data_IF_593408725012
#
_entry.id   IF_593408725012
#
_cell.length_a   1.000
_cell.length_b   1.000
_cell.length_c   1.000
_cell.angle_alpha   90.00
_cell.angle_beta   90.00
_cell.angle_gamma   90.00
#
_symmetry.space_group_name_H-M   'P 1'
#
loop_
_entity.id
_entity.type
_entity.pdbx_description
1 polymer ?
#
# COMPACT_ATOMS: atom_id res chain seq x y z
N UNK A 1 1.61 11.82 -20.21
CA UNK A 1 1.55 11.16 -18.87
C UNK A 1 3.29 11.24 -19.20
N UNK A 2 3.90 11.19 -18.04
CA UNK A 2 5.40 11.43 -17.30
C UNK A 2 5.79 9.60 -17.28
N UNK A 3 7.06 9.31 -17.81
CA UNK A 3 7.54 7.46 -17.58
C UNK A 3 7.58 7.85 -16.10
N UNK A 4 6.96 6.38 -15.74
CA UNK A 4 6.81 5.43 -14.57
C UNK A 4 8.86 5.24 -14.08
N UNK A 5 8.84 5.83 -12.80
CA UNK A 5 10.15 5.64 -12.52
C UNK A 5 10.10 3.92 -12.43
N UNK A 6 11.35 3.28 -12.41
CA UNK A 6 11.62 1.76 -12.81
C UNK A 6 11.18 1.06 -11.42
N UNK A 7 11.00 1.28 -10.62
CA UNK A 7 10.11 0.72 -9.15
C UNK A 7 9.13 0.91 -9.30
N UNK A 8 8.13 1.57 -10.52
CA UNK A 8 6.76 1.53 -10.35
C UNK A 8 6.04 0.26 -12.15
N UNK A 9 7.00 0.30 -12.80
CA UNK A 9 7.22 -0.52 -13.71
C UNK A 9 6.78 -1.79 -13.51
N UNK A 10 5.35 -2.29 -14.30
CA UNK A 10 5.78 -4.01 -13.72
C UNK A 10 4.95 -4.70 -15.18
N UNK A 11 5.27 -5.96 -15.09
CA UNK A 11 5.34 -6.58 -14.42
C UNK A 11 6.92 -7.02 -14.39
N UNK A 12 7.22 -7.09 -12.60
CA UNK A 12 8.51 -7.97 -12.38
C UNK A 12 9.00 -9.03 -11.80
N UNK A 13 10.15 -9.41 -12.22
CA UNK A 13 10.70 -10.93 -12.16
C UNK A 13 10.33 -11.09 -10.51
N UNK A 14 10.00 -12.46 -10.00
CA UNK A 14 9.57 -12.69 -8.33
C UNK A 14 11.21 -12.42 -7.72
N UNK A 15 12.45 -12.32 -7.67
CA UNK A 15 13.31 -11.36 -7.16
C UNK A 15 13.63 -10.16 -7.42
N UNK A 16 13.45 -9.36 -8.32
CA UNK A 16 13.35 -8.12 -8.73
C UNK A 16 12.23 -7.13 -7.41
N UNK A 17 10.68 -8.18 -7.32
CA UNK A 17 9.96 -7.58 -6.73
C UNK A 17 10.59 -7.45 -5.42
N UNK A 18 10.80 -9.10 -4.63
CA UNK A 18 11.20 -9.29 -3.48
C UNK A 18 12.61 -8.48 -3.28
N UNK A 19 13.53 -8.00 -3.84
CA UNK A 19 14.55 -6.92 -3.79
C UNK A 19 13.59 -5.54 -3.46
N UNK A 20 13.03 -5.38 -4.38
CA UNK A 20 12.65 -3.57 -4.13
C UNK A 20 11.70 -3.83 -2.97
N UNK A 21 11.18 -5.17 -2.22
CA UNK A 21 10.46 -5.03 -1.00
C UNK A 21 11.37 -4.67 0.12
N UNK A 22 12.38 -5.64 -0.08
CA UNK A 22 13.30 -6.07 1.27
C UNK A 22 14.01 -4.46 0.97
N UNK A 23 14.60 -4.01 0.15
CA UNK A 23 15.05 -2.75 0.24
C UNK A 23 13.98 -1.24 0.81
N UNK A 24 13.04 -1.59 0.64
CA UNK A 24 11.51 -0.44 1.69
C UNK A 24 11.72 -1.05 3.14
N UNK A 25 12.22 -2.39 3.31
CA UNK A 25 12.28 -2.71 4.09
C UNK A 25 13.30 -2.43 5.30
N UNK A 26 14.44 -1.73 4.53
CA UNK A 26 15.75 -1.82 5.51
C UNK A 26 15.62 -0.33 5.80
N UNK A 27 16.24 -0.30 7.16
CA UNK A 27 16.03 1.15 8.07
C UNK A 27 16.21 2.08 7.28
N UNK A 28 17.64 2.24 6.93
CA UNK A 28 18.05 3.46 6.32
C UNK A 28 17.25 4.24 5.42
N UNK A 29 16.93 2.92 4.30
CA UNK A 29 15.43 3.84 3.67
C UNK A 29 14.57 4.14 4.43
N UNK A 30 13.46 3.40 5.01
CA UNK A 30 12.77 3.93 5.87
C UNK A 30 12.80 5.35 6.75
N UNK A 31 13.92 5.24 7.08
CA UNK A 31 14.37 6.52 7.62
C UNK A 31 14.34 8.02 7.14
N UNK A 32 15.07 8.05 5.71
CA UNK A 32 15.05 8.80 4.84
C UNK A 32 13.69 9.06 4.62
N UNK A 33 12.89 8.07 4.22
CA UNK A 33 11.13 8.33 3.77
C UNK A 33 10.35 8.80 5.08
N UNK A 34 10.67 8.50 5.85
CA UNK A 34 9.98 9.46 7.11
C UNK A 34 10.91 10.86 7.37
N UNK A 35 12.25 11.59 7.52
CA UNK A 35 12.93 12.41 7.61
C UNK A 35 12.18 13.17 6.66
N UNK A 36 12.51 12.55 5.54
CA UNK A 36 11.66 13.61 4.45
C UNK A 36 10.24 13.73 4.26
N UNK A 37 9.67 13.19 4.60
CA UNK A 37 7.76 13.44 4.49
C UNK A 37 7.52 14.29 6.14
N UNK A 38 8.59 14.67 7.20
CA UNK A 38 8.54 15.34 8.29
C UNK A 38 8.78 16.50 8.03
N UNK A 39 10.25 16.79 7.03
CA UNK A 39 10.53 17.81 6.55
C UNK A 39 9.71 18.44 5.89
N UNK A 40 9.11 17.57 4.80
CA UNK A 40 7.77 18.55 3.89
C UNK A 40 6.75 18.65 4.61
N UNK A 41 6.73 17.79 5.90
CA UNK A 41 5.17 18.27 6.32
C UNK A 41 5.43 19.94 7.50
N UNK A 42 6.65 20.11 7.41
CA UNK A 42 6.71 21.79 8.00
C UNK A 42 6.56 22.51 6.89
N UNK A 43 6.92 22.49 5.69
CA UNK A 43 6.96 23.23 4.40
C UNK A 43 5.49 23.33 4.00
N UNK A 44 4.46 22.64 4.51
CA UNK A 44 3.07 22.94 4.58
C UNK A 44 2.81 24.10 5.34
N UNK A 45 2.17 25.05 4.75
CA UNK A 45 1.84 26.60 5.35
C UNK A 45 0.61 26.06 5.90
N UNK A 46 0.90 26.13 7.39
CA UNK A 46 -0.34 25.69 8.55
C UNK A 46 -0.50 27.09 9.22
N UNK A 47 -1.74 27.39 9.71
CA UNK A 47 -1.71 28.59 10.88
C UNK A 47 -0.87 28.25 12.05
N UNK A 48 -0.78 29.45 12.95
CA UNK A 48 0.60 29.39 13.94
C UNK A 48 -0.14 28.43 14.76
N UNK A 49 -1.28 28.40 15.25
CA UNK A 49 -2.31 27.39 16.51
C UNK A 49 -1.74 26.18 16.11
N UNK A 50 -2.04 25.74 14.62
CA UNK A 50 -0.96 24.28 14.35
C UNK A 50 0.37 23.95 14.46
N UNK A 51 0.82 25.04 14.41
CA UNK A 51 2.42 24.63 14.41
C UNK A 51 2.73 24.80 15.83
N UNK A 52 2.33 25.73 16.78
CA UNK A 52 2.44 25.42 18.00
C UNK A 52 1.75 23.99 18.78
N UNK A 53 0.70 23.94 18.26
CA UNK A 53 0.12 22.51 18.52
C UNK A 53 1.13 21.57 18.53
N UNK A 54 1.48 21.31 17.21
CA UNK A 54 2.56 20.32 17.11
C UNK A 54 3.87 20.17 17.21
N UNK A 55 4.60 20.93 17.79
CA UNK A 55 5.72 21.65 18.41
C UNK A 55 5.62 21.27 20.17
N UNK A 56 4.28 21.55 20.60
CA UNK A 56 4.03 20.71 21.84
C UNK A 56 3.87 19.55 21.98
N UNK A 57 2.94 18.95 21.02
CA UNK A 57 2.99 17.84 20.87
C UNK A 57 4.29 16.71 21.13
N UNK A 58 5.46 17.28 19.80
CA UNK A 58 6.41 16.67 19.94
C UNK A 58 7.40 17.24 21.57
N UNK A 59 7.30 18.21 22.02
CA UNK A 59 8.09 18.47 22.87
C UNK A 59 7.61 17.21 24.23
N UNK A 60 6.47 17.48 24.66
CA UNK A 60 5.89 16.43 25.44
C UNK A 60 6.19 15.01 25.38
N UNK A 61 6.87 14.40 24.33
CA UNK A 61 6.65 13.01 23.73
C UNK A 61 8.47 13.12 24.21
N UNK A 62 9.05 14.02 23.96
CA UNK A 62 10.48 14.12 24.26
C UNK A 62 10.65 14.22 25.88
N UNK A 63 9.92 15.09 26.42
CA UNK A 63 9.98 15.10 27.86
C UNK A 63 9.51 14.43 28.87
N UNK A 64 8.64 13.19 28.28
CA UNK A 64 8.57 11.88 28.94
C UNK A 64 9.37 11.12 28.34
N UNK A 65 10.03 10.92 27.33
CA UNK A 65 11.26 10.14 27.16
C UNK A 65 12.18 10.46 28.00
N UNK A 66 12.60 11.70 28.19
CA UNK A 66 13.60 11.84 29.00
C UNK A 66 13.56 11.52 30.38
N UNK A 67 11.98 11.84 30.97
CA UNK A 67 11.73 11.56 32.43
C UNK A 67 11.53 10.80 32.82
N UNK A 68 11.36 9.48 31.75
CA UNK A 68 11.18 8.22 32.30
C UNK A 68 12.69 7.43 31.82
N UNK A 69 13.35 7.98 31.19
CA UNK A 69 14.73 7.12 30.00
C UNK A 69 14.05 6.28 29.29
N UNK A 70 13.40 6.61 28.34
CA UNK A 70 12.41 5.60 27.48
C UNK A 70 13.09 5.62 26.25
N UNK A 71 14.16 5.80 25.97
CA UNK A 71 14.88 6.45 24.25
C UNK A 71 15.43 5.06 23.72
N UNK A 72 15.79 3.81 24.62
CA UNK A 72 15.86 2.59 24.13
C UNK A 72 14.45 1.65 23.70
N UNK A 73 13.65 2.19 24.64
CA UNK A 73 12.09 1.28 24.15
C UNK A 73 11.45 2.11 22.85
N UNK A 74 11.62 3.23 23.08
CA UNK A 74 10.86 4.33 22.17
C UNK A 74 11.58 3.88 20.59
N UNK A 75 12.82 3.60 20.83
CA UNK A 75 13.69 3.46 19.55
C UNK A 75 13.35 2.20 18.86
N UNK A 76 13.05 1.00 19.89
CA UNK A 76 12.94 -0.55 19.33
C UNK A 76 11.53 -0.72 19.05
N UNK A 77 10.94 0.05 19.86
CA UNK A 77 8.76 -0.27 19.34
C UNK A 77 8.81 0.32 18.70
N UNK A 78 8.90 2.23 18.34
CA UNK A 78 8.67 3.13 17.72
C UNK A 78 9.23 2.99 16.12
N UNK A 79 10.22 3.81 16.66
CA UNK A 79 11.66 4.01 15.10
C UNK A 79 11.92 2.68 14.07
N UNK A 80 12.23 1.94 14.84
CA UNK A 80 12.41 1.00 14.06
C UNK A 80 11.17 0.29 13.54
N UNK A 81 9.97 -0.26 14.04
CA UNK A 81 8.93 -0.68 12.91
C UNK A 81 8.54 0.38 12.14
N UNK A 82 8.37 1.48 12.57
CA UNK A 82 7.89 2.79 11.51
C UNK A 82 8.91 3.02 10.33
N UNK A 83 10.36 2.63 10.68
CA UNK A 83 11.04 2.74 9.47
C UNK A 83 11.71 1.64 8.66
N UNK A 84 10.84 0.08 8.93
CA UNK A 84 11.24 -1.29 8.23
C UNK A 84 10.00 -1.30 8.08
N UNK A 85 9.18 -2.10 8.69
CA UNK A 85 7.62 -2.50 8.10
C UNK A 85 6.80 -2.04 7.92
N UNK A 86 6.66 -0.46 8.66
CA UNK A 86 5.52 0.45 7.96
C UNK A 86 5.69 1.13 6.68
N UNK A 87 7.13 0.87 6.17
CA UNK A 87 7.23 1.66 5.09
C UNK A 87 7.25 0.30 3.64
N UNK A 88 7.65 -0.98 4.01
CA UNK A 88 7.42 -2.09 3.56
C UNK A 88 5.93 -2.42 3.48
N UNK A 89 5.35 -2.45 4.33
CA UNK A 89 3.59 -2.56 4.19
C UNK A 89 3.02 -1.35 3.47
N UNK A 90 3.48 -0.04 3.50
CA UNK A 90 2.07 0.92 2.84
C UNK A 90 3.06 0.67 1.16
N UNK A 91 4.06 0.33 1.24
CA UNK A 91 4.78 -0.07 -0.63
C UNK A 91 4.20 -1.20 -0.95
N UNK A 92 3.93 -2.32 -0.14
CA UNK A 92 3.47 -3.52 -0.82
C UNK A 92 1.53 -2.95 -1.24
N UNK A 93 0.73 -1.89 0.10
CA UNK A 93 -0.44 -1.78 -0.54
C UNK A 93 -0.58 -0.73 -1.64
N UNK A 94 0.17 -0.71 -1.56
CA UNK A 94 0.41 0.71 -2.94
C UNK A 94 0.23 -0.17 -4.01
N UNK A 95 1.07 -0.97 -4.17
CA UNK A 95 1.05 -1.73 -5.64
C UNK A 95 0.21 -2.63 -5.64
N UNK A 96 -0.49 -3.11 -4.57
CA UNK A 96 -1.82 -3.84 -4.57
C UNK A 96 -2.93 -3.00 -5.09
N UNK A 97 -2.80 -2.08 -4.98
CA UNK A 97 -3.94 -1.41 -5.02
C UNK A 97 -3.52 -0.65 -6.45
N UNK A 98 -2.98 -0.30 -7.08
CA UNK A 98 -2.49 0.57 -8.09
C UNK A 98 -1.72 -0.10 -9.17
N UNK A 99 -1.22 -0.92 -9.08
CA UNK A 99 -0.61 -1.86 -10.08
C UNK A 99 -1.24 -2.88 -10.78
N UNK A 100 -1.07 -3.31 -12.02
CA UNK A 100 -1.41 -3.92 -12.46
C UNK A 100 -2.87 -3.95 -12.95
N UNK A 101 -3.58 -3.27 -12.39
CA UNK A 101 -4.72 -2.67 -12.71
C UNK A 101 -5.41 -2.53 -14.29
N UNK A 102 -6.13 -3.18 -15.38
CA UNK A 102 -6.29 -2.97 -16.21
C UNK A 102 -7.78 -3.62 -16.54
N UNK A 103 -8.43 -2.52 -17.06
CA UNK A 103 -10.10 -2.72 -17.17
C UNK A 103 -10.31 -2.00 -18.12
N UNK A 104 -11.54 -2.35 -19.19
CA UNK A 104 -11.95 -1.65 -20.43
C UNK A 104 -12.62 -0.78 -20.22
N UNK A 105 -13.24 -0.46 -18.71
CA UNK A 105 -14.13 0.46 -18.17
C UNK A 105 -12.99 1.76 -17.50
N UNK A 106 -12.30 2.69 -18.32
CA UNK A 106 -11.41 4.05 -17.54
C UNK A 106 -11.01 3.30 -16.10
N UNK A 107 -12.50 4.45 -15.48
CA UNK A 107 -12.84 4.33 -14.44
C UNK A 107 -12.40 3.24 -13.23
N UNK A 108 -12.34 2.14 -13.57
CA UNK A 108 -12.23 0.81 -13.01
C UNK A 108 -10.47 0.91 -13.48
N UNK A 109 -9.92 1.35 -14.24
CA UNK A 109 -8.85 1.56 -14.61
C UNK A 109 -7.31 1.54 -13.64
N UNK A 110 -7.52 2.49 -12.48
CA UNK A 110 -7.20 3.34 -11.64
C UNK A 110 -7.06 2.79 -10.29
N UNK A 111 -7.88 1.87 -9.59
CA UNK A 111 -7.35 1.29 -8.02
C UNK A 111 -8.29 -0.13 -8.15
N UNK A 112 -7.87 -0.96 -7.04
CA UNK A 112 -8.27 -2.04 -6.98
C UNK A 112 -8.98 -2.42 -5.65
N UNK A 113 -9.54 -3.24 -5.61
CA UNK A 113 -10.34 -3.97 -4.31
C UNK A 113 -9.50 -4.97 -3.82
N UNK A 114 -8.56 -4.75 -2.89
CA UNK A 114 -7.73 -6.54 -2.32
C UNK A 114 -8.30 -6.91 -0.98
N UNK A 115 -9.36 -7.35 -0.97
CA UNK A 115 -9.93 -8.54 0.33
C UNK A 115 -8.64 -8.96 0.84
N UNK A 116 -8.41 -8.78 1.97
CA UNK A 116 -7.14 -9.64 3.17
C UNK A 116 -7.82 -10.81 3.52
N UNK A 117 -6.94 -11.76 3.94
CA UNK A 117 -6.99 -12.77 5.24
C UNK A 117 -6.80 -11.93 6.45
N UNK A 118 -6.96 -13.20 6.98
CA UNK A 118 -6.90 -12.42 8.71
C UNK A 118 -5.32 -11.98 9.14
N UNK A 119 -4.57 -12.29 8.64
CA UNK A 119 -3.33 -12.12 8.96
C UNK A 119 -2.86 -10.84 8.02
N UNK A 120 -3.18 -11.14 6.82
CA UNK A 120 -2.80 -9.58 5.95
C UNK A 120 -3.84 -8.70 6.47
N UNK A 121 -4.71 -9.11 6.82
CA UNK A 121 -5.77 -7.84 7.48
C UNK A 121 -4.50 -7.06 9.02
N UNK A 122 -4.34 -8.06 9.60
CA UNK A 122 -3.73 -7.49 11.01
C UNK A 122 -2.00 -6.86 10.41
N UNK A 123 -1.57 -7.57 9.19
CA UNK A 123 -0.25 -6.80 9.44
C UNK A 123 0.08 -5.82 8.03
N UNK A 124 -0.86 -5.91 6.62
CA UNK A 124 -1.01 -5.37 5.54
C UNK A 124 -1.67 -4.36 5.42
N UNK A 125 -3.10 -4.92 5.29
CA UNK A 125 -4.34 -4.31 4.96
C UNK A 125 -5.05 -3.64 5.94
N UNK A 126 -4.88 -3.05 6.69
CA UNK A 126 -5.43 -2.73 8.28
C UNK A 126 -6.80 -2.06 8.29
N UNK A 127 -8.14 -2.34 9.09
CA UNK A 127 -9.00 -1.14 9.22
C UNK A 127 -9.65 -1.15 8.11
N UNK A 128 -9.58 -2.03 7.25
CA UNK A 128 -10.78 -2.29 6.16
C UNK A 128 -10.03 -1.05 4.53
N UNK A 129 -8.64 -0.73 4.77
CA UNK A 129 -8.53 -0.27 3.57
C UNK A 129 -8.03 -0.63 2.26
N UNK A 130 -7.94 -2.06 2.12
CA UNK A 130 -8.19 -2.89 0.84
C UNK A 130 -9.25 -2.52 0.19
N UNK A 131 -10.09 -1.90 0.71
CA UNK A 131 -11.49 -1.34 -0.14
C UNK A 131 -11.51 -0.02 -0.55
N UNK A 132 -10.33 -0.34 -1.46
CA UNK A 132 -9.30 1.01 -1.72
C UNK A 132 -10.63 1.84 -3.47
N UNK A 133 -10.81 1.12 -4.13
CA UNK A 133 -11.52 1.28 -5.34
C UNK A 133 -12.81 1.73 -4.79
N UNK A 134 -13.45 1.34 -3.18
CA UNK A 134 -14.93 1.90 -2.92
C UNK A 134 -14.57 2.92 -2.27
N UNK A 135 -13.28 3.10 -1.56
CA UNK A 135 -12.75 4.55 -0.66
C UNK A 135 -12.83 5.46 -1.89
N UNK A 136 -12.09 5.63 -2.79
CA UNK A 136 -12.00 6.30 -4.20
C UNK A 136 -13.56 7.16 -4.31
N UNK A 137 -14.30 5.89 -5.08
CA UNK A 137 -15.68 6.45 -5.24
C UNK A 137 -16.30 7.21 -4.12
N UNK A 138 -16.38 6.59 -2.99
CA UNK A 138 -17.19 7.47 -2.00
C UNK A 138 -16.23 7.11 -0.91
N UNK A 139 -15.15 8.12 -0.85
CA UNK A 139 -14.16 9.08 0.45
C UNK A 139 -15.12 9.59 1.67
N UNK A 140 -15.79 10.11 1.22
CA UNK A 140 -17.17 10.06 2.48
C UNK A 140 -17.27 9.10 3.51
N UNK A 141 -17.56 7.79 2.77
CA UNK A 141 -17.54 6.57 3.57
C UNK A 141 -16.52 6.12 4.54
N UNK A 142 -16.92 6.01 6.08
CA UNK A 142 -15.87 5.68 6.78
C UNK A 142 -15.56 4.16 6.60
N UNK A 143 -13.92 3.89 6.73
CA UNK A 143 -13.23 2.83 6.55
C UNK A 143 -14.29 1.55 7.20
N UNK A 144 -14.88 1.63 8.40
CA UNK A 144 -15.68 0.08 9.25
C UNK A 144 -17.08 0.52 8.65
N UNK A 145 -18.00 1.19 7.24
CA UNK A 145 -18.49 0.65 6.82
C UNK A 145 -17.98 0.47 5.15
N UNK A 146 -17.66 0.75 4.58
CA UNK A 146 -16.54 -0.06 3.24
C UNK A 146 -16.99 -1.41 2.95
N UNK A 147 -17.03 -2.77 3.92
CA UNK A 147 -17.46 -3.91 4.00
C UNK A 147 -18.87 -3.93 3.71
N UNK A 148 -19.60 -3.03 4.18
CA UNK A 148 -21.09 -2.92 3.19
C UNK A 148 -21.34 -2.08 2.24
N UNK A 149 -20.62 -0.98 1.92
CA UNK A 149 -20.41 -0.23 0.51
C UNK A 149 -20.46 -1.39 -0.54
N UNK A 150 -19.08 -1.93 -0.62
CA UNK A 150 -18.78 -2.98 -1.25
C UNK A 150 -19.79 -4.23 -1.74
N UNK A 151 -20.42 -4.25 -0.40
CA UNK A 151 -21.30 -5.59 -0.62
C UNK A 151 -22.91 -4.61 -1.64
N UNK A 152 -23.16 -3.39 -1.30
CA UNK A 152 -24.23 -2.66 -2.04
C UNK A 152 -23.54 -2.53 -3.31
N UNK A 153 -22.36 -1.92 -3.58
CA UNK A 153 -21.89 -1.71 -5.23
C UNK A 153 -21.87 -3.02 -6.32
N UNK A 154 -22.06 -4.68 -5.23
CA UNK A 154 -21.84 -5.59 -6.09
C UNK A 154 -23.20 -6.41 -6.69
N UNK A 155 -24.28 -5.49 -5.93
CA UNK A 155 -25.68 -5.55 -6.42
C UNK A 155 -25.87 -4.92 -7.82
N UNK A 156 -24.84 -3.85 -8.42
CA UNK A 156 -25.01 -3.16 -9.32
C UNK A 156 -24.22 -3.99 -10.61
N UNK A 157 -24.77 -4.04 -11.94
CA UNK A 157 -24.26 -4.58 -12.87
C UNK A 157 -22.78 -4.29 -13.47
N UNK A 158 -22.87 -3.21 -13.44
CA UNK A 158 -21.56 -2.41 -13.98
C UNK A 158 -20.32 -2.40 -13.01
N UNK A 159 -20.48 -2.41 -11.47
CA UNK A 159 -19.40 -2.63 -10.80
C UNK A 159 -19.16 -4.03 -10.43
N UNK A 160 -20.23 -4.91 -10.89
CA UNK A 160 -19.47 -6.17 -10.44
C UNK A 160 -18.95 -7.31 -11.73
N UNK A 161 -19.35 -6.44 -12.82
CA UNK A 161 -18.54 -7.12 -14.15
C UNK A 161 -17.04 -6.48 -14.06
N UNK A 162 -17.29 -4.50 -14.00
CA UNK A 162 -15.90 -4.27 -14.52
C UNK A 162 -15.16 -4.08 -12.82
N UNK A 163 -15.22 -4.07 -11.99
CA UNK A 163 -14.48 -3.75 -10.38
C UNK A 163 -13.42 -4.82 -10.48
N UNK A 164 -12.08 -4.34 -10.41
CA UNK A 164 -11.10 -5.47 -10.39
C UNK A 164 -11.31 -5.85 -8.82
N UNK A 165 -11.49 -6.90 -8.51
CA UNK A 165 -11.40 -7.26 -6.64
C UNK A 165 -10.68 -8.79 -6.64
N UNK A 166 -9.53 -8.74 -5.89
CA UNK A 166 -8.74 -9.75 -5.78
C UNK A 166 -8.77 -10.10 -4.05
N UNK A 167 -8.90 -11.36 -3.90
CA UNK A 167 -8.96 -11.74 -2.65
C UNK A 167 -7.37 -12.22 -2.49
N UNK A 168 -6.63 -11.71 -0.93
CA UNK A 168 -5.87 -12.06 -0.87
C UNK A 168 -4.45 -10.83 -1.50
N UNK A 169 -3.41 -10.15 -0.26
CA UNK A 169 -2.41 -9.39 -1.51
C UNK A 169 -1.59 -10.21 -2.02
N UNK A 170 -1.28 -11.42 -1.61
CA UNK A 170 -0.63 -12.57 -2.08
C UNK A 170 -1.07 -12.61 -3.84
N UNK A 171 -2.36 -12.82 -4.19
CA UNK A 171 -2.98 -12.68 -5.55
C UNK A 171 -2.83 -11.71 -6.39
N UNK A 172 -2.70 -10.20 -5.64
CA UNK A 172 -2.51 -8.97 -6.09
C UNK A 172 -1.37 -8.59 -6.46
N UNK A 173 -0.13 -9.40 -5.69
CA UNK A 173 1.20 -8.59 -6.16
C UNK A 173 1.59 -9.99 -7.15
N UNK A 174 0.97 -11.29 -6.90
CA UNK A 174 1.32 -12.35 -8.56
C UNK A 174 0.85 -11.73 -9.33
N UNK A 175 0.06 -10.86 -9.84
CA UNK A 175 -0.34 -10.10 -10.74
C UNK A 175 0.27 -8.69 -11.56
N UNK A 176 1.19 -8.59 -10.21
CA UNK A 176 2.26 -7.98 -10.84
C UNK A 176 3.56 -8.63 -10.84
N UNK A 177 3.49 -9.94 -10.90
CA UNK A 177 4.81 -10.50 -11.58
C UNK A 177 4.18 -11.47 -12.92
N UNK A 178 5.98 -11.21 -13.46
CA UNK A 178 5.99 -12.13 -14.90
C UNK A 178 5.67 -13.68 -14.91
N UNK A 179 4.64 -13.77 -15.38
CA UNK A 179 4.11 -15.42 -15.81
C UNK A 179 5.63 -15.83 -16.48
N UNK A 180 5.68 -16.81 -15.77
CA UNK A 180 7.01 -17.81 -16.70
C UNK A 180 6.84 -17.79 -18.08
N UNK A 181 7.22 -18.03 -18.93
CA UNK A 181 6.78 -18.26 -20.24
C UNK A 181 6.46 -19.80 -20.44
N UNK A 182 5.35 -20.05 -20.11
CA UNK A 182 4.70 -21.31 -20.66
C UNK A 182 5.09 -21.88 -22.04
N UNK A 183 6.21 -23.15 -22.22
CA UNK A 183 6.85 -23.25 -23.71
C UNK A 183 5.61 -23.36 -24.25
N UNK A 184 5.95 -22.92 -25.72
CA UNK A 184 4.77 -22.96 -26.54
C UNK A 184 4.69 -24.85 -26.81
N UNK A 185 2.79 -24.83 -27.02
CA UNK A 185 2.79 -26.26 -27.30
C UNK A 185 3.65 -26.87 -27.89
N UNK A 186 4.17 -28.33 -27.86
CA UNK A 186 5.42 -28.94 -29.20
C UNK A 186 4.62 -29.49 -29.92
N UNK A 187 5.47 -28.58 -31.01
CA UNK A 187 5.01 -28.69 -32.31
C UNK A 187 5.16 -30.55 -32.96
N UNK A 188 4.20 -30.92 -32.20
CA UNK A 188 4.47 -32.46 -32.41
C UNK A 188 2.87 -33.40 -32.62
N UNK A 189 2.15 -32.68 -33.17
CA UNK A 189 0.75 -33.20 -33.43
C UNK A 189 -0.10 -32.47 -34.36
N UNK A 190 0.75 -32.37 -35.56
CA UNK A 190 0.27 -31.84 -37.01
C UNK A 190 1.10 -32.88 -38.02
N UNK A 191 1.15 -34.19 -37.69
CA UNK A 191 1.53 -34.99 -38.38
C UNK A 191 1.00 -36.33 -38.03
N UNK A 192 0.10 -36.27 -38.16
CA UNK A 192 -0.84 -38.32 -38.26
C UNK A 192 -2.23 -37.80 -39.29
#
# INVERSE_FOLDING_TARGET
AGDLAPDWRFPKTRLGLAVVLLRRAAFLTGLFWIVRGLVGSTLIPSPSWMRAARFGFYASVVATLVYFGLWYQFLLFWIVPFCTWHIAAQYIRLICEHSAVESDEEEYAITRTTIPTLLERIFILPCNVGYHLEHHWYPSVPFYRLPELHRELMQRHGFRQNAIIRHSVFTSLGECVRKAATSPPSETAARV
#
